data_IF_133365480625
#
_entry.id   IF_133365480625
#
_cell.length_a   1.000
_cell.length_b   1.000
_cell.length_c   1.000
_cell.angle_alpha   90.00
_cell.angle_beta   90.00
_cell.angle_gamma   90.00
#
_symmetry.space_group_name_H-M   'P 1'
#
loop_
_entity.id
_entity.type
_entity.pdbx_description
1 polymer ?
#
# COMPACT_ATOMS: atom_id res chain seq x y z
N UNK A 1 21.61 -24.51 -10.51
CA UNK A 1 22.72 -24.73 -9.24
C UNK A 1 23.10 -26.33 -9.73
N UNK A 2 24.71 -26.91 -9.28
CA UNK A 2 25.03 -27.93 -9.54
C UNK A 2 25.03 -29.01 -8.46
N UNK A 3 25.13 -30.10 -8.18
CA UNK A 3 24.98 -31.29 -7.48
C UNK A 3 26.32 -31.13 -6.19
N UNK A 4 25.66 -30.77 -5.22
CA UNK A 4 26.53 -30.61 -3.81
C UNK A 4 26.65 -31.82 -3.19
N UNK A 5 26.38 -33.24 -3.55
CA UNK A 5 25.89 -34.04 -2.82
C UNK A 5 27.34 -34.95 -2.56
N UNK A 6 27.78 -34.88 -1.23
CA UNK A 6 28.84 -35.72 -1.00
C UNK A 6 30.35 -34.78 -1.18
N UNK A 7 30.33 -33.81 -0.95
CA UNK A 7 31.04 -32.77 -0.67
C UNK A 7 31.03 -31.99 0.39
N UNK A 8 31.90 -32.27 1.38
CA UNK A 8 32.52 -31.20 2.52
C UNK A 8 32.74 -29.66 1.87
N UNK A 9 32.59 -28.64 2.98
CA UNK A 9 32.79 -27.18 2.21
C UNK A 9 33.58 -26.33 3.81
N UNK A 10 34.94 -26.34 3.69
CA UNK A 10 35.07 -25.33 4.91
C UNK A 10 34.62 -23.92 4.90
N UNK A 11 34.57 -23.72 3.64
CA UNK A 11 33.35 -22.11 3.55
C UNK A 11 32.46 -22.55 2.23
N UNK A 12 31.46 -21.90 2.90
CA UNK A 12 30.41 -21.66 1.90
C UNK A 12 30.05 -20.64 1.26
N UNK A 13 29.84 -20.42 0.40
CA UNK A 13 29.56 -18.99 -0.44
C UNK A 13 28.28 -19.22 -1.29
N UNK A 14 26.94 -18.67 -0.73
CA UNK A 14 25.92 -18.23 -1.72
C UNK A 14 26.00 -16.88 -2.03
N UNK A 15 25.57 -16.81 -3.29
CA UNK A 15 25.16 -15.94 -4.07
C UNK A 15 24.45 -15.75 -4.98
N UNK A 16 23.02 -14.41 -4.59
CA UNK A 16 22.43 -14.42 -5.37
C UNK A 16 21.70 -15.32 -5.44
N UNK A 17 21.03 -15.97 -4.54
CA UNK A 17 19.93 -17.41 -4.14
C UNK A 17 18.80 -17.41 -5.05
N UNK A 18 18.47 -16.06 -4.91
CA UNK A 18 16.65 -15.53 -5.47
C UNK A 18 16.90 -14.92 -6.89
N UNK A 19 16.11 -15.03 -7.80
CA UNK A 19 15.70 -14.16 -9.04
C UNK A 19 14.78 -13.13 -9.12
N UNK A 20 14.61 -12.50 -9.35
CA UNK A 20 13.21 -11.23 -9.81
C UNK A 20 11.57 -12.03 -9.59
N UNK A 21 11.60 -12.90 -10.50
CA UNK A 21 10.88 -14.30 -10.44
C UNK A 21 10.72 -15.12 -9.57
N UNK A 22 11.53 -15.76 -8.40
CA UNK A 22 11.29 -15.87 -7.11
C UNK A 22 10.64 -15.17 -6.23
N UNK A 23 11.07 -13.18 -6.31
CA UNK A 23 10.38 -12.85 -5.33
C UNK A 23 9.01 -12.66 -5.62
N UNK A 24 8.52 -13.14 -6.64
CA UNK A 24 6.94 -13.16 -6.71
C UNK A 24 6.29 -14.06 -6.13
N UNK A 25 7.40 -15.04 -5.40
CA UNK A 25 6.49 -16.27 -5.06
C UNK A 25 7.15 -16.54 -3.90
N UNK A 26 6.19 -17.01 -2.88
CA UNK A 26 5.77 -17.20 -1.66
C UNK A 26 6.88 -18.58 -1.76
N UNK A 27 6.43 -19.62 -2.48
CA UNK A 27 6.88 -21.39 -2.48
C UNK A 27 8.15 -21.35 -3.32
N UNK A 28 8.16 -20.26 -3.64
CA UNK A 28 10.09 -19.95 -4.60
C UNK A 28 11.05 -19.59 -2.72
N UNK A 29 10.31 -18.93 -1.81
CA UNK A 29 11.41 -18.26 -0.80
C UNK A 29 11.20 -19.20 0.07
N UNK A 30 10.09 -20.38 0.33
CA UNK A 30 10.30 -21.70 0.98
C UNK A 30 10.87 -22.52 0.34
N UNK A 31 11.40 -22.80 -0.46
CA UNK A 31 11.97 -23.69 -1.42
C UNK A 31 13.31 -23.14 -1.56
N UNK A 32 13.54 -22.28 -1.58
CA UNK A 32 15.43 -21.85 -1.22
C UNK A 32 15.36 -21.24 0.11
N UNK A 33 14.80 -21.48 1.04
CA UNK A 33 14.90 -22.03 2.97
C UNK A 33 14.98 -23.32 3.15
N UNK A 34 14.55 -24.37 2.14
CA UNK A 34 14.30 -26.02 2.29
C UNK A 34 15.21 -26.07 1.90
N UNK A 35 16.04 -25.81 0.99
CA UNK A 35 17.31 -26.05 -0.27
C UNK A 35 18.55 -25.37 0.64
N UNK A 36 18.57 -24.69 1.38
CA UNK A 36 19.85 -24.05 2.13
C UNK A 36 19.56 -24.98 3.26
N UNK A 37 18.75 -25.16 4.09
CA UNK A 37 18.55 -26.21 5.40
C UNK A 37 18.97 -27.57 5.25
N UNK A 38 18.22 -28.58 4.06
CA UNK A 38 18.56 -29.96 4.03
C UNK A 38 19.90 -30.21 2.87
N UNK A 39 20.30 -29.20 2.61
CA UNK A 39 21.23 -29.54 1.34
C UNK A 39 22.86 -28.45 1.85
N UNK A 40 22.88 -27.22 1.26
CA UNK A 40 24.13 -26.54 1.58
C UNK A 40 24.66 -26.59 3.05
N UNK A 41 23.97 -26.26 4.27
CA UNK A 41 24.35 -25.88 5.19
C UNK A 41 24.66 -27.24 5.89
N UNK A 42 24.53 -28.10 5.37
CA UNK A 42 24.33 -30.02 6.10
C UNK A 42 25.81 -30.47 5.30
N UNK A 43 26.74 -29.56 4.38
CA UNK A 43 27.95 -29.60 3.86
C UNK A 43 29.34 -28.99 4.74
N UNK A 44 28.58 -27.96 5.72
CA UNK A 44 29.48 -27.57 6.20
C UNK A 44 30.50 -28.15 7.28
N UNK A 45 31.59 -28.23 7.37
CA UNK A 45 32.50 -28.78 8.25
C UNK A 45 33.00 -28.47 8.98
N UNK A 46 33.22 -29.21 10.45
CA UNK A 46 32.89 -28.71 11.75
C UNK A 46 34.31 -26.98 11.72
N UNK A 47 33.73 -26.21 12.24
CA UNK A 47 34.84 -24.75 11.94
C UNK A 47 34.26 -23.94 11.18
N UNK A 48 33.68 -24.45 10.16
CA UNK A 48 33.85 -23.78 8.73
C UNK A 48 32.59 -22.48 8.72
N UNK A 49 32.86 -22.00 7.64
CA UNK A 49 32.25 -20.60 7.75
C UNK A 49 30.79 -20.41 6.58
N UNK A 50 29.96 -19.59 6.61
CA UNK A 50 29.16 -19.06 5.30
C UNK A 50 28.87 -17.78 5.14
N UNK A 51 29.21 -17.57 3.56
CA UNK A 51 29.16 -15.94 3.54
C UNK A 51 27.47 -15.90 2.54
N UNK A 52 26.79 -15.57 3.12
CA UNK A 52 25.58 -14.94 1.99
C UNK A 52 25.58 -13.76 1.48
N UNK A 53 25.70 -13.83 0.05
CA UNK A 53 25.76 -12.32 -0.69
C UNK A 53 24.63 -12.23 -1.42
N UNK A 54 23.43 -11.08 -1.06
CA UNK A 54 22.37 -11.45 -2.16
C UNK A 54 21.98 -9.79 -2.28
N UNK A 55 21.16 -9.80 -3.24
CA UNK A 55 19.80 -8.15 -2.92
C UNK A 55 18.52 -9.17 -2.13
N UNK A 56 18.20 -8.00 -1.30
CA UNK A 56 17.07 -8.21 -0.66
C UNK A 56 15.80 -8.00 -1.19
N UNK A 57 14.78 -8.71 -1.01
CA UNK A 57 13.65 -9.23 -2.05
C UNK A 57 12.14 -8.98 -1.11
N UNK A 58 12.31 -9.66 -0.21
CA UNK A 58 11.36 -9.80 0.77
C UNK A 58 11.94 -9.93 2.26
N UNK A 59 11.22 -10.30 3.74
CA UNK A 59 11.27 -10.75 4.71
C UNK A 59 11.34 -11.90 4.74
N UNK A 60 10.74 -12.95 3.58
CA UNK A 60 10.91 -14.25 3.56
C UNK A 60 11.57 -14.64 2.41
N UNK A 61 12.62 -14.03 2.09
CA UNK A 61 13.78 -14.12 1.91
C UNK A 61 14.64 -14.88 1.88
N UNK A 62 15.70 -15.56 1.70
CA UNK A 62 16.84 -16.54 2.46
C UNK A 62 17.96 -15.54 3.41
N UNK A 63 17.62 -14.37 3.56
CA UNK A 63 18.21 -13.86 4.71
C UNK A 63 17.68 -13.17 5.31
N UNK A 64 16.73 -12.80 5.11
CA UNK A 64 15.21 -12.44 6.04
C UNK A 64 15.00 -13.93 7.27
N UNK A 65 15.30 -15.16 6.84
CA UNK A 65 14.89 -16.45 7.26
C UNK A 65 16.32 -16.74 7.88
N UNK A 66 17.46 -16.57 7.58
CA UNK A 66 18.27 -16.49 8.48
C UNK A 66 18.43 -15.98 9.67
N UNK A 67 18.32 -14.41 9.70
CA UNK A 67 18.21 -13.32 10.11
C UNK A 67 17.64 -13.80 11.21
N UNK A 68 15.90 -14.42 11.06
CA UNK A 68 14.88 -14.94 12.26
C UNK A 68 15.89 -15.69 12.72
N UNK A 69 16.25 -17.00 11.85
CA UNK A 69 16.65 -17.98 12.31
C UNK A 69 17.42 -17.97 14.07
N UNK A 70 18.38 -16.51 14.00
CA UNK A 70 19.34 -16.10 15.30
C UNK A 70 18.11 -15.76 16.21
N UNK A 71 17.11 -15.68 16.57
CA UNK A 71 16.59 -15.45 17.31
C UNK A 71 16.63 -16.45 18.54
N UNK A 72 16.57 -17.72 17.97
CA UNK A 72 17.90 -18.82 18.93
C UNK A 72 18.98 -18.88 18.96
N UNK A 73 19.38 -19.21 20.45
CA UNK A 73 20.22 -19.06 20.34
C UNK A 73 21.56 -20.14 20.28
N UNK A 74 20.64 -20.95 19.85
CA UNK A 74 21.66 -22.71 19.59
C UNK A 74 21.45 -22.62 17.68
N UNK A 75 21.09 -21.97 17.14
CA UNK A 75 21.12 -21.46 15.46
C UNK A 75 22.27 -20.83 15.13
N UNK A 76 22.68 -20.86 14.04
CA UNK A 76 24.00 -20.19 13.77
C UNK A 76 24.00 -18.68 13.79
N UNK A 77 24.84 -18.39 14.13
CA UNK A 77 24.97 -16.51 14.65
C UNK A 77 25.59 -15.93 13.42
N UNK A 78 25.17 -14.51 12.82
CA UNK A 78 25.63 -13.85 11.51
C UNK A 78 25.83 -12.77 12.03
N UNK A 79 27.20 -12.31 11.60
CA UNK A 79 27.63 -10.87 11.39
C UNK A 79 26.73 -10.55 10.00
N UNK A 80 25.28 -9.87 10.51
CA UNK A 80 24.93 -8.92 9.22
C UNK A 80 25.53 -7.64 8.94
N UNK A 81 26.03 -7.62 7.38
CA UNK A 81 26.31 -6.33 6.68
C UNK A 81 25.46 -5.89 5.76
N UNK A 82 24.83 -4.78 5.96
CA UNK A 82 23.89 -3.77 4.58
C UNK A 82 24.41 -2.46 4.31
N UNK A 83 23.91 -2.58 3.08
CA UNK A 83 24.61 -1.73 2.09
C UNK A 83 23.61 -0.56 1.72
N UNK A 84 22.52 0.30 2.48
CA UNK A 84 21.55 1.05 1.99
C UNK A 84 21.72 1.79 0.54
N UNK A 85 21.31 2.03 -0.32
CA UNK A 85 21.73 3.08 -1.67
C UNK A 85 21.61 4.60 -0.95
N UNK A 86 20.71 4.93 0.23
CA UNK A 86 20.91 5.89 0.66
C UNK A 86 20.84 5.89 2.12
N UNK A 87 22.25 6.55 2.58
CA UNK A 87 21.94 6.19 4.07
C UNK A 87 20.98 7.40 4.77
N UNK A 88 20.93 7.06 6.22
CA UNK A 88 20.14 7.91 7.37
C UNK A 88 20.40 9.51 6.95
N UNK A 89 21.29 10.23 6.39
CA UNK A 89 22.30 11.51 6.75
C UNK A 89 22.55 11.76 5.13
N UNK A 90 20.99 11.58 4.42
CA UNK A 90 20.53 11.20 2.97
C UNK A 90 22.33 11.49 1.43
N UNK A 91 22.90 10.93 2.12
CA UNK A 91 23.98 10.65 1.10
C UNK A 91 23.90 9.36 0.85
N UNK A 92 24.36 9.59 -0.72
CA UNK A 92 24.96 7.77 -0.99
C UNK A 92 25.86 6.55 -0.37
N UNK A 93 25.25 5.63 -0.45
CA UNK A 93 26.71 4.53 0.53
C UNK A 93 27.95 4.57 -0.61
N UNK A 94 27.40 5.13 -1.73
CA UNK A 94 28.95 5.25 -2.67
C UNK A 94 28.80 5.85 -3.42
N UNK A 95 29.27 7.52 -2.81
CA UNK A 95 29.27 8.68 -3.90
C UNK A 95 30.18 8.96 -5.20
N UNK A 96 32.05 7.73 -4.76
CA UNK A 96 32.01 8.16 -5.84
C UNK A 96 31.57 7.29 -7.46
N UNK A 97 31.07 6.48 -7.61
CA UNK A 97 29.59 5.82 -8.01
C UNK A 97 28.23 5.86 -8.46
N UNK A 98 27.45 6.57 -7.78
CA UNK A 98 26.40 7.05 -7.70
C UNK A 98 26.31 8.43 -7.16
N UNK A 99 25.39 9.56 -8.04
CA UNK A 99 24.77 10.65 -7.21
C UNK A 99 23.30 10.28 -6.98
N UNK A 100 23.25 11.26 -5.82
CA UNK A 100 21.82 11.22 -5.41
C UNK A 100 21.31 11.60 -6.12
N UNK A 101 21.24 12.17 -7.52
CA UNK A 101 20.06 12.12 -8.05
C UNK A 101 20.04 11.20 -9.30
N UNK A 102 21.37 10.56 -9.26
CA UNK A 102 20.84 9.23 -9.93
C UNK A 102 20.59 8.00 -9.59
N UNK A 103 20.41 8.18 -7.71
CA UNK A 103 19.71 7.18 -7.16
C UNK A 103 17.79 7.86 -7.02
N UNK A 104 17.97 9.06 -7.08
CA UNK A 104 16.39 9.03 -6.93
C UNK A 104 15.86 9.37 -8.24
N UNK A 105 16.40 8.93 -9.69
CA UNK A 105 15.76 8.69 -10.85
C UNK A 105 15.58 7.50 -10.88
N UNK A 106 16.37 6.30 -10.25
CA UNK A 106 16.10 5.12 -9.97
C UNK A 106 14.85 4.80 -8.94
N UNK A 107 14.69 5.25 -7.99
CA UNK A 107 13.67 4.94 -7.04
C UNK A 107 12.45 5.53 -7.71
N UNK A 108 12.51 6.61 -8.29
CA UNK A 108 11.10 7.29 -8.99
C UNK A 108 10.50 5.93 -10.31
N UNK A 109 11.81 5.22 -10.49
CA UNK A 109 11.39 4.41 -12.00
C UNK A 109 10.50 3.10 -10.98
N UNK A 110 11.00 2.89 -9.64
CA UNK A 110 10.66 1.45 -9.01
C UNK A 110 9.31 1.96 -8.51
N UNK A 111 8.59 0.84 -7.56
CA UNK A 111 7.63 1.01 -6.65
C UNK A 111 8.34 0.92 -5.33
N UNK A 112 7.56 1.97 -4.49
CA UNK A 112 8.00 1.99 -3.14
C UNK A 112 8.86 0.41 -2.43
N UNK A 113 7.77 -0.25 -2.14
CA UNK A 113 8.20 -1.65 -1.90
C UNK A 113 9.69 -2.87 -2.47
N UNK A 114 10.09 -1.96 -3.92
CA UNK A 114 11.04 -3.01 -4.58
C UNK A 114 11.72 -1.36 -4.41
N UNK A 115 12.60 -0.15 -4.02
CA UNK A 115 12.83 0.33 -3.79
C UNK A 115 13.94 -0.04 -2.20
N UNK A 116 12.67 -0.30 -1.16
CA UNK A 116 13.24 -0.50 0.03
C UNK A 116 13.86 -1.62 0.32
N UNK A 117 13.80 -2.90 -0.33
CA UNK A 117 13.69 -4.06 -0.91
C UNK A 117 15.31 -4.18 -1.05
N UNK A 118 15.22 -3.81 -2.24
CA UNK A 118 16.67 -4.15 -3.26
C UNK A 118 17.58 -3.16 -2.64
N UNK A 119 17.29 -1.55 -2.59
CA UNK A 119 18.35 -0.61 -3.21
C UNK A 119 18.35 -0.22 -0.95
N UNK A 120 17.45 -0.01 -0.49
CA UNK A 120 17.12 0.36 1.03
C UNK A 120 17.65 -1.11 1.93
N UNK A 121 17.82 -2.29 1.31
CA UNK A 121 18.02 -3.71 2.00
C UNK A 121 17.11 -3.54 3.58
N UNK A 122 15.78 -3.12 3.26
CA UNK A 122 14.87 -3.09 4.26
C UNK A 122 13.70 -3.51 3.61
N UNK A 123 13.14 -5.01 3.20
CA UNK A 123 12.17 -5.63 2.96
C UNK A 123 10.99 -4.93 3.60
N UNK A 124 10.36 -4.59 3.70
CA UNK A 124 9.07 -4.06 4.40
C UNK A 124 8.34 -5.38 4.29
N UNK A 125 8.06 -6.57 5.69
CA UNK A 125 6.76 -7.87 5.24
C UNK A 125 5.59 -7.50 4.64
N UNK A 126 4.87 -8.22 4.49
CA UNK A 126 3.13 -8.86 4.52
C UNK A 126 2.35 -9.13 5.66
N UNK A 127 3.78 -9.42 6.36
CA UNK A 127 3.25 -10.39 7.98
C UNK A 127 2.66 -8.85 8.47
N UNK A 128 1.57 -8.65 9.17
CA UNK A 128 0.93 -7.32 9.62
C UNK A 128 0.36 -6.90 8.78
N UNK A 129 0.80 -6.70 7.83
CA UNK A 129 -0.77 -5.75 6.51
C UNK A 129 -2.11 -6.38 6.51
N UNK A 130 -2.64 -5.72 6.94
CA UNK A 130 -4.07 -5.26 7.19
C UNK A 130 -4.72 -5.80 5.94
N UNK A 131 -4.21 -5.29 4.82
CA UNK A 131 -4.89 -5.56 3.38
C UNK A 131 -3.49 -6.15 2.80
N UNK A 132 -3.88 -7.37 2.63
CA UNK A 132 -3.08 -8.40 1.69
C UNK A 132 -3.02 -7.96 0.25
N UNK A 133 -1.79 -8.04 -0.36
CA UNK A 133 -2.00 -7.58 -1.78
C UNK A 133 -2.45 -8.90 -2.58
N UNK A 134 -2.56 -9.76 -2.62
CA UNK A 134 -3.08 -11.03 -2.60
C UNK A 134 -4.70 -11.27 -2.44
N UNK A 135 -5.31 -10.36 -1.79
CA UNK A 135 -6.66 -10.48 -1.89
C UNK A 135 -7.34 -9.47 -2.67
N UNK A 136 -6.28 -8.52 -3.58
CA UNK A 136 -6.90 -7.66 -5.02
C UNK A 136 -6.99 -8.77 -5.97
N UNK A 137 -8.06 -8.67 -6.69
CA UNK A 137 -8.36 -9.45 -7.76
C UNK A 137 -7.82 -7.95 -9.36
N UNK A 138 -7.51 -8.95 -10.66
CA UNK A 138 -6.22 -8.31 -11.47
C UNK A 138 -7.99 -8.01 -12.58
N UNK A 139 -8.00 -7.10 -12.89
CA UNK A 139 -9.00 -6.66 -14.13
C UNK A 139 -8.56 -6.95 -15.45
N UNK A 140 -8.36 -7.94 -16.20
CA UNK A 140 -7.78 -8.42 -17.31
C UNK A 140 -8.32 -7.70 -18.50
N UNK A 141 -9.60 -7.17 -17.77
CA UNK A 141 -10.68 -6.93 -19.57
C UNK A 141 -9.96 -5.26 -19.98
N UNK A 142 -10.22 -5.31 -21.29
CA UNK A 142 -9.47 -4.14 -21.74
C UNK A 142 -10.08 -2.65 -21.29
N UNK A 143 -11.57 -2.75 -21.49
CA UNK A 143 -12.63 -2.24 -21.41
C UNK A 143 -13.18 -1.99 -19.68
N UNK A 144 -13.44 -0.65 -19.09
CA UNK A 144 -14.01 -0.75 -17.87
C UNK A 144 -15.27 -1.30 -17.99
N UNK A 145 -15.70 -2.46 -16.86
CA UNK A 145 -17.08 -3.15 -17.03
C UNK A 145 -17.77 -2.11 -16.97
N UNK A 146 -19.05 -2.49 -16.85
CA UNK A 146 -20.43 -1.69 -16.75
C UNK A 146 -20.91 -1.80 -15.75
N UNK A 147 -20.30 -0.09 -15.05
CA UNK A 147 -20.68 0.38 -13.69
C UNK A 147 -21.98 0.76 -13.58
N UNK A 148 -22.60 0.51 -11.62
CA UNK A 148 -23.75 0.35 -11.34
C UNK A 148 -24.02 2.04 -10.68
N UNK A 149 -22.32 2.34 -10.33
CA UNK A 149 -22.65 3.54 -9.56
C UNK A 149 -21.03 4.15 -9.50
N UNK A 150 -20.38 5.13 -9.16
CA UNK A 150 -19.29 6.01 -9.18
C UNK A 150 -18.96 6.52 -8.06
N UNK A 151 -18.17 6.38 -7.14
CA UNK A 151 -17.64 6.17 -5.60
C UNK A 151 -16.40 7.19 -5.73
N UNK A 152 -16.23 8.88 -5.54
CA UNK A 152 -15.11 9.42 -5.11
C UNK A 152 -15.12 9.56 -3.89
N UNK A 153 -13.23 9.54 -3.33
CA UNK A 153 -12.99 9.76 -1.91
C UNK A 153 -12.01 10.48 -1.81
N UNK A 154 -11.86 11.65 -1.24
CA UNK A 154 -11.17 12.32 -0.89
C UNK A 154 -10.29 12.24 0.51
N UNK A 155 -9.30 12.05 0.94
CA UNK A 155 -8.16 12.54 1.79
C UNK A 155 -6.88 13.77 1.45
N UNK A 156 -7.47 14.93 2.23
CA UNK A 156 -7.14 16.09 1.89
C UNK A 156 -5.82 17.07 2.39
N UNK A 157 -4.69 17.38 1.90
CA UNK A 157 -4.43 18.17 2.08
C UNK A 157 -3.86 19.13 1.88
N UNK A 158 -3.06 20.73 2.56
CA UNK A 158 -2.80 22.11 1.24
C UNK A 158 -1.84 22.93 1.99
N UNK A 159 -0.30 21.85 1.47
CA UNK A 159 0.70 22.28 1.53
C UNK A 159 1.56 21.73 0.26
N UNK A 160 2.39 22.71 0.41
CA UNK A 160 3.07 22.24 -1.42
C UNK A 160 4.81 22.50 -0.72
N UNK A 161 4.84 22.10 0.52
CA UNK A 161 6.16 21.91 0.99
C UNK A 161 6.90 20.67 0.77
N UNK A 162 7.51 20.04 0.47
CA UNK A 162 8.77 19.14 0.29
C UNK A 162 7.96 18.21 1.67
N UNK A 163 7.86 18.71 2.78
CA UNK A 163 7.60 18.02 3.81
C UNK A 163 6.35 17.35 4.38
N UNK A 164 5.51 17.97 3.37
CA UNK A 164 3.61 18.06 3.23
C UNK A 164 3.34 17.27 3.20
N UNK A 165 1.78 16.56 3.86
CA UNK A 165 0.96 15.68 3.49
C UNK A 165 0.96 16.12 2.23
N UNK A 166 0.41 14.48 1.68
CA UNK A 166 -0.10 14.45 -0.14
C UNK A 166 -1.55 14.57 0.19
N UNK A 167 -2.27 15.44 -0.79
CA UNK A 167 -4.03 15.27 -1.09
C UNK A 167 -4.19 14.26 -2.29
N UNK A 168 -4.81 12.95 -1.89
CA UNK A 168 -4.87 11.82 -2.29
C UNK A 168 -7.04 11.64 -2.83
N UNK A 169 -6.91 11.36 -3.85
CA UNK A 169 -8.49 11.29 -4.82
C UNK A 169 -8.21 9.62 -5.25
N UNK A 170 -9.46 8.85 -4.57
CA UNK A 170 -9.19 7.61 -5.08
C UNK A 170 -10.76 7.23 -5.87
N UNK A 171 -10.92 6.86 -7.46
CA UNK A 171 -12.22 7.19 -8.12
C UNK A 171 -12.61 5.47 -8.10
N UNK A 172 -13.51 5.02 -7.70
CA UNK A 172 -13.80 3.90 -7.68
C UNK A 172 -15.35 3.49 -8.23
N UNK A 173 -15.66 2.19 -9.25
CA UNK A 173 -16.71 1.83 -9.64
C UNK A 173 -17.15 0.58 -8.87
N UNK A 174 -18.63 0.72 -8.79
CA UNK A 174 -19.33 -0.54 -8.26
C UNK A 174 -20.12 -1.54 -9.32
N UNK A 175 -19.77 -2.47 -9.72
CA UNK A 175 -20.10 -3.45 -10.76
C UNK A 175 -20.74 -4.74 -10.12
N UNK A 176 -21.45 -5.24 -11.30
CA UNK A 176 -22.09 -6.68 -11.06
C UNK A 176 -21.53 -7.94 -11.76
N UNK A 177 -20.20 -8.63 -11.77
CA UNK A 177 -19.62 -9.59 -12.51
C UNK A 177 -21.04 -11.00 -12.44
N UNK A 178 -21.70 -10.88 -11.44
CA UNK A 178 -22.65 -12.27 -11.56
C UNK A 178 -24.25 -11.86 -11.66
N UNK A 179 -24.62 -10.21 -11.66
CA UNK A 179 -25.86 -9.80 -12.01
C UNK A 179 -25.93 -9.74 -10.50
N UNK A 180 -25.43 -10.49 -9.36
CA UNK A 180 -26.45 -10.66 -8.02
C UNK A 180 -25.39 -9.79 -6.99
N UNK A 181 -23.64 -10.24 -7.24
CA UNK A 181 -23.03 -9.71 -6.07
C UNK A 181 -22.35 -8.44 -6.34
N UNK A 182 -22.61 -7.50 -5.54
CA UNK A 182 -21.44 -6.14 -5.78
C UNK A 182 -20.42 -6.34 -5.40
N UNK A 183 -19.24 -6.06 -6.80
CA UNK A 183 -17.92 -5.88 -6.35
C UNK A 183 -17.42 -4.23 -6.45
N UNK A 184 -16.58 -3.95 -6.35
CA UNK A 184 -15.52 -2.76 -6.53
C UNK A 184 -14.66 -2.62 -7.23
N UNK A 185 -14.42 -1.89 -8.05
CA UNK A 185 -13.09 -1.46 -9.05
C UNK A 185 -12.56 -0.10 -8.98
N UNK A 186 -11.02 0.04 -8.52
CA UNK A 186 -10.29 1.08 -8.59
C UNK A 186 -10.11 1.47 -10.20
N UNK A 187 -10.69 2.83 -10.33
CA UNK A 187 -10.77 3.28 -11.83
C UNK A 187 -9.76 4.45 -11.74
N UNK A 188 -9.11 5.27 -11.22
CA UNK A 188 -8.43 6.12 -11.34
C UNK A 188 -8.05 6.56 -9.57
N UNK A 189 -6.52 6.92 -9.98
CA UNK A 189 -6.01 7.31 -8.48
C UNK A 189 -5.04 9.29 -8.51
N UNK A 190 -5.44 9.80 -8.10
CA UNK A 190 -4.43 11.33 -7.80
C UNK A 190 -3.24 11.49 -6.58
N UNK A 191 -2.93 11.45 -6.79
CA UNK A 191 -1.78 11.60 -5.14
C UNK A 191 -0.94 12.74 -5.66
N UNK A 192 -0.94 14.03 -4.98
CA UNK A 192 0.09 14.73 -4.75
C UNK A 192 -0.36 15.92 -3.76
N UNK A 193 0.68 17.08 -4.27
CA UNK A 193 0.78 18.16 -3.13
C UNK A 193 0.28 19.48 -3.96
N UNK A 194 -0.95 19.33 -3.37
CA UNK A 194 -1.72 20.36 -4.42
C UNK A 194 -1.95 21.98 -3.41
N UNK A 195 -1.64 23.52 -3.87
CA UNK A 195 -2.27 24.21 -2.71
C UNK A 195 -4.06 24.08 -3.27
N UNK A 196 -4.55 24.91 -2.34
CA UNK A 196 -5.66 25.01 -2.38
C UNK A 196 -6.89 25.33 -3.77
N UNK A 197 -6.47 26.16 -4.79
CA UNK A 197 -7.04 26.40 -5.88
C UNK A 197 -6.53 25.28 -7.06
N UNK A 198 -5.70 24.88 -7.00
CA UNK A 198 -4.87 23.67 -7.67
C UNK A 198 -6.07 22.01 -7.04
N UNK A 199 -5.82 21.75 -6.22
CA UNK A 199 -6.71 21.19 -5.58
C UNK A 199 -8.28 21.09 -5.87
N UNK A 200 -9.23 22.12 -5.72
CA UNK A 200 -10.49 22.53 -6.07
C UNK A 200 -10.35 22.12 -8.15
N UNK A 201 -9.45 22.71 -9.06
CA UNK A 201 -9.53 22.64 -10.23
C UNK A 201 -9.32 21.07 -10.41
N UNK A 202 -8.30 20.44 -10.09
CA UNK A 202 -8.01 19.09 -9.96
C UNK A 202 -9.71 17.88 -9.69
N UNK A 203 -10.24 18.44 -8.51
CA UNK A 203 -11.87 17.84 -8.00
C UNK A 203 -12.50 18.35 -9.02
N UNK A 204 -12.91 19.29 -9.67
CA UNK A 204 -14.02 19.64 -10.52
C UNK A 204 -13.48 19.01 -11.65
N UNK A 205 -12.30 18.57 -12.73
CA UNK A 205 -11.90 18.37 -13.41
C UNK A 205 -12.13 16.32 -13.24
N UNK A 206 -12.05 15.83 -12.21
CA UNK A 206 -12.31 14.35 -11.76
C UNK A 206 -13.55 14.19 -11.45
N UNK A 207 -14.47 14.88 -10.63
CA UNK A 207 -15.85 14.92 -11.00
C UNK A 207 -16.50 15.28 -12.15
N UNK A 208 -16.12 16.04 -13.29
CA UNK A 208 -16.72 16.29 -14.25
C UNK A 208 -16.65 14.59 -15.45
N UNK A 209 -15.18 14.22 -14.98
CA UNK A 209 -14.56 13.09 -15.61
C UNK A 209 -15.32 11.98 -15.67
N UNK A 210 -15.75 11.59 -13.99
CA UNK A 210 -16.31 10.40 -13.92
C UNK A 210 -17.94 10.29 -13.21
N UNK A 211 -18.07 11.79 -13.19
CA UNK A 211 -19.90 11.78 -12.73
C UNK A 211 -19.74 11.46 -11.68
N UNK A 212 -19.47 11.19 -10.44
CA UNK A 212 -19.72 10.46 -9.60
C UNK A 212 -21.04 10.81 -8.83
N UNK A 213 -21.69 9.17 -8.58
CA UNK A 213 -23.12 9.64 -7.73
C UNK A 213 -22.84 10.01 -5.92
N UNK A 214 -21.52 9.19 -5.57
CA UNK A 214 -21.17 9.78 -4.23
C UNK A 214 -19.54 10.06 -4.22
N UNK A 215 -19.43 11.78 -3.50
CA UNK A 215 -18.27 12.47 -3.79
C UNK A 215 -18.08 12.19 -1.54
N UNK A 216 -17.25 11.51 -1.43
CA UNK A 216 -17.01 11.94 0.18
C UNK A 216 -15.57 12.20 0.44
N UNK A 217 -15.46 13.48 1.04
CA UNK A 217 -14.56 14.02 1.92
C UNK A 217 -14.18 14.41 2.88
N UNK A 218 -13.13 14.21 3.49
CA UNK A 218 -13.04 14.18 4.85
C UNK A 218 -12.86 15.15 5.43
N UNK A 219 -13.66 15.53 6.82
CA UNK A 219 -14.23 17.11 7.07
C UNK A 219 -13.03 16.99 8.59
N UNK A 220 -11.75 17.16 7.92
CA UNK A 220 -10.42 17.65 8.96
C UNK A 220 -11.12 19.35 8.43
N UNK A 221 -9.84 20.33 9.02
CA UNK A 221 -9.24 21.10 8.69
C UNK A 221 -8.90 21.48 7.52
N UNK A 222 -8.53 20.68 6.32
CA UNK A 222 -8.62 20.92 4.91
C UNK A 222 -9.33 20.53 4.21
N UNK A 223 -9.76 19.59 4.00
CA UNK A 223 -11.06 19.33 3.75
C UNK A 223 -12.59 20.06 3.56
N UNK A 224 -12.98 20.76 5.02
CA UNK A 224 -14.08 21.80 5.26
C UNK A 224 -13.84 22.79 4.09
N UNK A 225 -12.52 23.49 3.38
CA UNK A 225 -12.97 24.65 2.68
C UNK A 225 -13.11 24.22 1.32
N UNK A 226 -12.39 22.84 1.12
CA UNK A 226 -13.40 21.66 -0.68
C UNK A 226 -14.52 21.17 -0.61
N UNK A 227 -15.01 21.22 0.77
CA UNK A 227 -16.39 20.89 1.17
C UNK A 227 -17.44 21.60 0.52
N UNK A 228 -17.15 23.00 1.33
CA UNK A 228 -17.78 24.35 0.77
C UNK A 228 -17.33 24.49 -0.47
N UNK A 229 -16.75 24.74 -1.39
CA UNK A 229 -16.40 25.00 -2.58
C UNK A 229 -17.06 24.42 -3.63
N UNK A 230 -17.06 23.00 -3.12
CA UNK A 230 -17.71 22.29 -4.53
C UNK A 230 -19.57 22.14 -3.98
N UNK A 231 -19.56 22.22 -3.07
CA UNK A 231 -21.12 22.31 -2.92
C UNK A 231 -22.18 23.59 -3.25
N UNK A 232 -21.21 24.83 -3.28
CA UNK A 232 -21.37 25.77 -4.31
C UNK A 232 -21.46 26.18 -5.67
N UNK A 233 -20.72 24.84 -6.23
CA UNK A 233 -21.01 24.47 -7.76
C UNK A 233 -22.16 23.51 -8.05
N UNK A 234 -22.70 22.74 -7.01
CA UNK A 234 -23.69 21.82 -7.56
C UNK A 234 -23.27 20.37 -7.04
N UNK A 235 -22.02 20.41 -6.64
CA UNK A 235 -21.55 18.64 -6.30
C UNK A 235 -22.21 18.10 -5.36
N UNK A 236 -22.63 17.14 -5.12
CA UNK A 236 -23.02 16.30 -3.75
C UNK A 236 -22.01 15.93 -3.11
N UNK A 237 -21.29 16.59 -1.64
CA UNK A 237 -20.28 16.15 -0.99
C UNK A 237 -20.90 14.91 0.26
N UNK A 238 -20.30 13.99 0.58
CA UNK A 238 -21.09 13.53 1.61
C UNK A 238 -19.64 14.10 2.86
N UNK A 239 -19.92 14.52 3.79
CA UNK A 239 -18.59 14.82 5.03
C UNK A 239 -18.32 13.39 5.42
N UNK A 240 -17.28 12.74 5.58
CA UNK A 240 -16.92 11.91 6.28
C UNK A 240 -15.56 12.60 7.69
N UNK A 241 -16.73 12.35 8.91
CA UNK A 241 -16.10 12.60 10.14
C UNK A 241 -15.77 11.49 10.78
N UNK A 242 -14.26 11.21 11.02
CA UNK A 242 -13.92 9.68 11.69
C UNK A 242 -14.13 10.27 13.57
N UNK A 243 -15.20 9.76 13.79
CA UNK A 243 -15.71 9.63 15.25
C UNK A 243 -14.39 8.68 16.31
N UNK A 244 -14.73 9.54 17.45
CA UNK A 244 -13.87 9.28 18.05
C UNK A 244 -13.81 7.53 19.01
N UNK A 245 -12.73 6.80 18.47
CA UNK A 245 -12.40 4.87 18.51
C UNK A 245 -12.21 5.10 16.62
N UNK A 246 -12.60 5.38 15.79
CA UNK A 246 -12.46 4.89 14.38
C UNK A 246 -11.12 5.84 13.89
N UNK A 247 -10.45 5.29 14.70
CA UNK A 247 -8.76 5.29 14.42
C UNK A 247 -8.67 4.67 12.88
N UNK A 248 -7.95 5.41 12.23
CA UNK A 248 -7.28 4.84 10.66
C UNK A 248 -6.93 2.75 10.98
N UNK A 249 -6.71 3.05 11.56
CA UNK A 249 -6.12 1.15 11.54
C UNK A 249 -7.49 0.76 12.18
N UNK A 250 -8.34 1.33 12.70
CA UNK A 250 -9.73 0.66 12.82
C UNK A 250 -10.79 0.36 11.87
N UNK A 251 -10.20 1.65 10.99
CA UNK A 251 -11.14 1.67 9.51
C UNK A 251 -10.71 0.76 8.88
N UNK A 252 -9.41 0.68 8.52
CA UNK A 252 -9.01 -0.59 7.73
C UNK A 252 -9.54 -1.93 8.02
N UNK A 253 -9.26 -2.40 9.37
CA UNK A 253 -9.87 -3.50 9.82
C UNK A 253 -11.36 -3.54 9.10
N UNK A 254 -12.04 -2.59 8.96
CA UNK A 254 -13.50 -2.24 9.03
C UNK A 254 -13.97 -3.38 7.11
N UNK A 255 -12.50 -2.79 6.31
CA UNK A 255 -12.65 -3.01 4.98
C UNK A 255 -12.41 -4.01 5.06
N UNK A 256 -11.04 -4.32 5.58
CA UNK A 256 -10.36 -5.54 5.29
C UNK A 256 -11.37 -7.04 4.71
N UNK A 257 -12.39 -7.23 5.46
CA UNK A 257 -12.91 -8.24 4.62
C UNK A 257 -13.99 -8.42 3.37
N UNK A 258 -13.85 -7.09 2.93
CA UNK A 258 -14.40 -7.18 1.75
C UNK A 258 -13.26 -7.01 0.61
N UNK A 259 -11.76 -7.27 1.11
CA UNK A 259 -10.46 -7.50 0.06
C UNK A 259 -10.42 -9.03 0.13
N UNK A 260 -10.59 -9.42 1.49
CA UNK A 260 -10.44 -10.95 1.94
C UNK A 260 -11.45 -11.80 0.77
N UNK A 261 -12.87 -11.36 0.90
CA UNK A 261 -13.58 -12.09 0.19
C UNK A 261 -13.76 -11.69 -1.52
N UNK A 262 -12.38 -11.15 -1.94
CA UNK A 262 -12.14 -11.04 -3.20
C UNK A 262 -13.52 -10.10 -3.99
N UNK A 263 -13.84 -9.05 -3.31
CA UNK A 263 -14.67 -8.02 -4.23
C UNK A 263 -13.93 -6.96 -4.78
N UNK A 264 -12.72 -6.69 -3.98
CA UNK A 264 -11.69 -5.70 -4.60
C UNK A 264 -11.29 -5.86 -5.93
N UNK A 265 -11.18 -5.12 -6.90
CA UNK A 265 -10.76 -4.95 -8.35
C UNK A 265 -9.84 -3.83 -8.23
N UNK A 266 -9.02 -3.95 -9.28
CA UNK A 266 -7.70 -2.81 -9.86
C UNK A 266 -7.33 -3.45 -11.28
N UNK A 267 -7.10 -2.76 -12.31
CA UNK A 267 -6.61 -3.00 -13.53
C UNK A 267 -5.04 -3.00 -13.34
N UNK A 268 -4.66 -3.81 -14.45
CA UNK A 268 -2.77 -3.91 -14.02
C UNK A 268 -2.25 -2.73 -14.72
N UNK A 269 -2.43 -1.58 -13.86
CA UNK A 269 -1.74 -0.58 -14.36
C UNK A 269 -0.62 0.22 -13.21
N UNK A 270 0.59 0.81 -13.36
CA UNK A 270 1.42 1.30 -12.71
C UNK A 270 0.65 2.33 -12.04
N UNK A 271 -0.40 2.96 -11.61
CA UNK A 271 -0.81 4.20 -11.27
C UNK A 271 -1.57 3.21 -10.24
N UNK A 272 -2.88 2.00 -10.32
CA UNK A 272 -3.60 1.52 -9.17
C UNK A 272 -2.32 0.32 -8.36
N UNK A 273 -1.09 0.01 -8.94
CA UNK A 273 0.16 -0.36 -8.54
C UNK A 273 0.20 0.24 -7.15
N UNK A 274 0.48 1.49 -7.00
CA UNK A 274 0.69 2.46 -5.90
C UNK A 274 -0.47 2.39 -4.79
N UNK A 275 -1.47 2.50 -5.07
CA UNK A 275 -2.53 2.06 -4.13
C UNK A 275 -2.54 0.87 -3.58
N UNK A 276 -2.63 -0.38 -4.01
CA UNK A 276 -1.83 -1.44 -3.66
C UNK A 276 -0.86 -1.97 -2.60
N UNK A 277 0.49 -1.19 -3.43
CA UNK A 277 1.51 -1.73 -2.64
C UNK A 277 1.08 -0.22 -1.31
N UNK A 278 0.78 0.77 -1.09
CA UNK A 278 0.78 1.55 -0.09
C UNK A 278 -0.52 0.82 0.82
N UNK A 279 -1.28 0.16 0.53
CA UNK A 279 -2.39 -0.75 1.56
C UNK A 279 -1.99 -1.78 2.23
N UNK A 280 -0.83 -2.57 1.22
CA UNK A 280 -0.03 -3.58 1.67
C UNK A 280 1.21 -3.61 2.72
N UNK A 281 1.63 -2.35 2.60
CA UNK A 281 2.40 -1.75 3.10
C UNK A 281 1.88 -1.72 4.68
N UNK A 282 0.60 -1.09 5.03
CA UNK A 282 -0.38 -0.16 5.94
C UNK A 282 0.01 -1.37 6.94
N UNK A 283 -0.09 -0.60 8.58
CA UNK A 283 0.21 0.74 8.94
C UNK A 283 1.96 1.02 9.37
N UNK A 284 2.56 0.34 8.22
CA UNK A 284 4.19 0.69 8.19
C UNK A 284 4.86 1.49 7.52
N UNK A 285 3.87 1.97 6.32
CA UNK A 285 4.25 3.02 5.15
C UNK A 285 4.47 4.50 5.70
N UNK A 286 5.20 5.18 5.04
CA UNK A 286 5.84 6.45 5.20
C UNK A 286 4.76 7.27 4.70
N UNK A 287 3.71 7.42 4.14
CA UNK A 287 2.68 7.58 3.36
C UNK A 287 0.98 6.42 3.22
N UNK A 288 0.03 7.11 3.68
CA UNK A 288 -1.06 6.44 4.17
C UNK A 288 -1.93 7.42 3.69
N UNK A 289 -1.72 8.17 2.64
CA UNK A 289 -2.81 9.34 2.05
C UNK A 289 -4.39 8.32 1.06
N UNK A 290 -3.59 7.33 0.29
CA UNK A 290 -4.11 6.49 -0.22
C UNK A 290 -4.96 5.78 0.58
N UNK A 291 -4.44 5.43 1.61
CA UNK A 291 -5.14 4.21 2.47
C UNK A 291 -6.72 4.87 3.30
N UNK A 292 -6.24 6.08 3.45
CA UNK A 292 -7.50 7.04 3.83
C UNK A 292 -8.59 7.05 2.90
N UNK A 293 -7.63 7.47 2.07
CA UNK A 293 -9.59 7.83 1.01
C UNK A 293 -9.48 6.49 0.30
N UNK A 294 -9.20 5.16 0.22
CA UNK A 294 -9.66 4.29 0.04
C UNK A 294 -10.71 3.06 1.32
N UNK A 295 -10.34 3.37 2.58
CA UNK A 295 -11.38 3.05 3.10
C UNK A 295 -12.19 3.77 3.33
N UNK A 296 -12.34 5.41 2.94
CA UNK A 296 -13.49 5.84 3.01
C UNK A 296 -14.55 5.58 1.93
N UNK A 297 -13.91 4.94 0.72
CA UNK A 297 -14.67 4.93 -0.66
C UNK A 297 -15.19 2.93 -0.29
N UNK A 298 -14.42 2.28 0.65
CA UNK A 298 -14.29 1.07 1.01
C UNK A 298 -16.10 0.94 1.85
N UNK A 299 -15.49 1.85 2.74
CA UNK A 299 -16.76 1.64 4.01
C UNK A 299 -17.74 2.30 3.30
N UNK A 300 -18.20 2.74 2.17
CA UNK A 300 -19.72 3.60 1.95
C UNK A 300 -20.23 2.50 1.31
N UNK A 301 -19.24 1.56 0.08
CA UNK A 301 -19.44 0.09 -0.39
C UNK A 301 -19.85 -1.00 0.61
N UNK A 302 -19.28 -0.85 1.30
CA UNK A 302 -19.85 -1.62 2.60
C UNK A 302 -21.29 -1.44 3.08
N UNK A 303 -22.06 -0.49 3.41
CA UNK A 303 -23.14 -0.32 3.96
C UNK A 303 -23.88 -0.35 2.83
N UNK A 304 -23.68 -0.70 1.35
CA UNK A 304 -24.22 -0.97 0.91
C UNK A 304 -25.25 0.77 -0.17
N UNK A 305 -24.54 1.78 0.26
CA UNK A 305 -24.87 3.28 0.48
C UNK A 305 -24.42 4.05 -0.64
N UNK A 306 -24.44 3.69 -1.93
CA UNK A 306 -23.64 3.80 -3.19
C UNK A 306 -23.92 5.11 -3.29
N UNK A 307 -25.16 5.59 -3.16
CA UNK A 307 -25.90 6.87 -3.22
C UNK A 307 -25.53 7.56 -2.10
N UNK A 308 -25.64 9.02 -2.29
CA UNK A 308 -26.00 10.03 -1.39
C UNK A 308 -27.48 9.98 -1.04
N UNK A 309 -27.92 9.64 0.17
CA UNK A 309 -29.03 9.91 0.90
C UNK A 309 -29.70 10.93 1.60
N UNK A 310 -30.72 10.91 2.05
CA UNK A 310 -30.87 12.48 2.90
C UNK A 310 -30.54 12.30 3.85
N UNK A 311 -30.56 11.02 4.51
CA UNK A 311 -30.14 10.43 5.75
C UNK A 311 -28.52 10.40 5.57
N UNK A 312 -27.66 10.53 4.82
CA UNK A 312 -25.98 10.90 5.10
C UNK A 312 -26.04 12.11 5.48
N UNK A 313 -27.23 12.99 5.47
CA UNK A 313 -26.63 14.27 6.07
C UNK A 313 -27.03 14.65 8.07
N UNK A 314 -27.67 13.33 8.36
CA UNK A 314 -28.22 13.57 9.46
C UNK A 314 -26.97 13.16 10.55
N UNK A 315 -25.72 12.68 10.35
CA UNK A 315 -24.96 12.97 11.66
C UNK A 315 -24.16 14.21 11.64
N UNK A 316 -24.72 15.28 11.57
CA UNK A 316 -24.64 16.48 12.19
C UNK A 316 -25.93 16.23 13.60
N UNK A 317 -24.80 16.53 14.73
CA UNK A 317 -25.65 16.61 16.18
C UNK A 317 -26.75 17.62 15.95
N UNK A 318 -27.89 17.31 15.42
CA UNK A 318 -28.90 18.47 15.76
C UNK A 318 -28.82 18.48 17.46
N UNK A 319 -28.34 19.73 17.79
CA UNK A 319 -28.15 20.03 19.43
C UNK A 319 -29.52 21.25 18.69
N UNK A 320 -30.85 20.37 19.15
CA UNK A 320 -32.16 20.94 19.93
C UNK A 320 -32.71 20.04 21.08
N UNK A 321 -32.04 20.79 22.62
CA UNK A 321 -32.65 21.17 23.33
C UNK A 321 -33.54 21.83 23.55
N UNK A 322 -34.67 21.62 23.11
CA UNK A 322 -35.85 22.38 23.43
C UNK A 322 -35.92 22.14 25.48
N UNK A 323 -35.96 23.61 25.87
CA UNK A 323 -36.00 23.65 27.38
C UNK A 323 -37.35 23.90 27.45
N UNK A 324 -38.25 23.35 27.68
CA UNK A 324 -39.36 23.30 28.14
C UNK A 324 -39.52 24.27 29.48
N UNK A 325 -40.04 25.70 29.64
CA UNK A 325 -40.01 26.20 30.72
C UNK A 325 -41.47 25.79 31.12
N UNK A 326 -41.61 25.79 32.49
CA UNK A 326 -42.62 25.69 33.37
C UNK A 326 -42.29 26.40 34.48
#
# INVERSE_FOLDING_TARGET
>A
GGAITGRGADLLIIDDPHSEQDAMSTTAMDNAWEWYTSGPRQRLQPGGSIVCVMTRWSEKDLTGNLVRAMSEVKADQWDVIEFPAILPNDQPVWPEYWKLQELESVKASLSERKWQAQWQQNPTGEEGAIIKREWWRVWEGKDIPMLRHVIQSYDTAFTKKETGDYSAISTWGVFYPDEITPNIILLDVVKDRFEFPELKRVAMEQYKYWEPESVIVEAKASGLPLIQELRQVGIPVINFTPSKGNDKLSRVHAVAPVFESGAVWAPDERWAEEMIEECAMFPHAEHDDLVDSMSQALIRFRKGNYVALTDDYEDEPTDHEQTEYY
#
